data_IF_015572867534
#
_entry.id   IF_015572867534
#
_cell.length_a   1.000
_cell.length_b   1.000
_cell.length_c   1.000
_cell.angle_alpha   90.00
_cell.angle_beta   90.00
_cell.angle_gamma   90.00
#
_symmetry.space_group_name_H-M   'P 1'
#
loop_
_entity.id
_entity.type
_entity.pdbx_description
1 polymer ?
#
# COMPACT_ATOMS: atom_id res chain seq x y z
N UNK A 1 -13.94 -2.26 40.46
CA UNK A 1 -13.78 -2.15 38.92
C UNK A 1 -13.35 -0.84 38.80
N UNK A 2 -11.93 -0.28 38.13
CA UNK A 2 -11.65 0.77 37.77
C UNK A 2 -12.97 1.55 36.70
N UNK A 3 -12.84 2.78 37.24
CA UNK A 3 -13.83 3.57 36.69
C UNK A 3 -13.64 3.84 35.06
N UNK A 4 -14.32 3.58 33.87
CA UNK A 4 -13.86 3.65 32.93
C UNK A 4 -13.38 5.21 32.63
N UNK A 5 -12.48 5.52 31.45
CA UNK A 5 -11.38 6.57 31.52
C UNK A 5 -12.36 7.65 31.05
N UNK A 6 -12.35 9.23 31.41
CA UNK A 6 -12.82 10.29 30.36
C UNK A 6 -11.98 10.32 29.30
N UNK A 7 -13.07 10.62 28.49
CA UNK A 7 -12.38 11.16 27.06
C UNK A 7 -11.06 12.42 27.60
N UNK A 8 -10.96 12.98 28.47
CA UNK A 8 -9.94 14.08 28.54
C UNK A 8 -8.27 12.79 29.05
N UNK A 9 -8.81 12.03 29.80
CA UNK A 9 -7.38 11.68 30.47
C UNK A 9 -7.16 10.38 28.87
N UNK A 10 -8.06 10.48 28.03
CA UNK A 10 -7.59 9.37 26.58
C UNK A 10 -6.77 10.57 25.66
N UNK A 11 -6.81 11.92 26.10
CA UNK A 11 -6.09 12.86 25.28
C UNK A 11 -5.00 13.22 25.77
N UNK A 12 -5.33 13.22 27.11
CA UNK A 12 -3.87 13.38 27.67
C UNK A 12 -2.56 12.74 27.66
N UNK A 13 -3.34 11.33 27.37
CA UNK A 13 -1.99 10.26 27.15
C UNK A 13 -1.68 10.04 25.54
N UNK A 14 -2.89 10.42 24.89
CA UNK A 14 -2.37 10.60 23.15
C UNK A 14 -1.50 11.80 23.34
N UNK A 15 -1.49 12.94 23.54
CA UNK A 15 -0.87 14.47 23.34
C UNK A 15 0.65 13.92 23.93
N UNK A 16 0.50 13.03 25.00
CA UNK A 16 2.27 12.83 25.77
C UNK A 16 2.64 11.25 24.86
N UNK A 17 1.76 10.59 23.95
CA UNK A 17 2.68 9.38 22.57
C UNK A 17 3.16 10.56 21.65
N UNK A 18 2.48 11.26 21.07
CA UNK A 18 2.61 11.95 19.99
C UNK A 18 3.70 12.49 20.18
N UNK A 19 4.30 13.34 21.35
CA UNK A 19 5.51 14.09 22.02
C UNK A 19 6.30 13.15 22.30
N UNK A 20 6.51 12.37 22.42
CA UNK A 20 7.41 10.95 22.84
C UNK A 20 7.68 10.48 21.40
N UNK A 21 6.86 10.25 20.28
CA UNK A 21 6.74 9.71 19.17
C UNK A 21 7.72 10.75 18.45
N UNK A 22 7.62 11.79 18.53
CA UNK A 22 7.98 12.87 17.95
C UNK A 22 9.49 13.46 18.03
N UNK A 23 9.98 13.23 19.38
CA UNK A 23 11.15 13.18 20.07
C UNK A 23 12.18 12.37 19.49
N UNK A 24 11.43 11.05 19.86
CA UNK A 24 12.09 9.86 19.34
C UNK A 24 12.61 9.94 17.99
N UNK A 25 11.63 9.96 16.84
CA UNK A 25 11.78 10.26 15.55
C UNK A 25 13.20 11.24 15.64
N UNK A 26 12.75 12.36 16.06
CA UNK A 26 13.69 13.52 15.79
C UNK A 26 15.18 12.98 16.21
N UNK A 27 15.81 12.15 17.26
CA UNK A 27 16.68 11.93 17.92
C UNK A 27 17.52 10.33 17.47
N UNK A 28 16.51 9.79 17.19
CA UNK A 28 17.03 8.29 16.70
C UNK A 28 16.35 7.50 15.34
N UNK A 29 15.68 8.01 14.75
CA UNK A 29 15.93 7.84 13.23
C UNK A 29 15.87 8.52 12.16
N UNK A 30 15.79 9.90 12.52
CA UNK A 30 15.96 10.77 11.62
C UNK A 30 17.33 10.94 11.38
N UNK A 31 17.58 10.49 9.77
CA UNK A 31 19.29 10.70 9.23
C UNK A 31 19.58 9.54 9.47
N UNK A 32 18.84 8.67 10.07
CA UNK A 32 19.84 6.96 10.32
C UNK A 32 19.86 6.36 9.13
N UNK A 33 20.37 4.90 8.92
CA UNK A 33 20.60 4.56 7.42
C UNK A 33 19.28 3.65 7.57
N UNK A 34 18.38 3.39 8.27
CA UNK A 34 17.25 2.98 7.96
C UNK A 34 16.73 3.95 7.33
N UNK A 35 16.11 5.43 7.44
CA UNK A 35 15.77 6.06 7.30
C UNK A 35 15.82 6.53 5.76
N UNK A 36 17.41 6.43 5.73
CA UNK A 36 17.72 6.84 3.99
C UNK A 36 17.25 5.53 3.26
N UNK A 37 17.19 4.53 3.63
CA UNK A 37 17.24 3.30 3.13
C UNK A 37 15.27 3.70 2.66
N UNK A 38 14.81 3.65 3.49
CA UNK A 38 13.52 3.88 3.76
C UNK A 38 12.62 4.97 2.68
N UNK A 39 13.43 5.95 2.35
CA UNK A 39 13.43 6.88 1.60
C UNK A 39 13.68 6.56 0.13
N UNK A 40 14.83 5.84 0.09
CA UNK A 40 15.29 5.00 -1.21
C UNK A 40 13.95 4.49 -1.50
N UNK A 41 13.54 3.26 -1.27
CA UNK A 41 12.34 2.67 -1.25
C UNK A 41 10.86 3.40 -1.72
N UNK A 42 10.75 4.50 -0.45
CA UNK A 42 10.20 5.64 -1.52
C UNK A 42 10.37 6.41 -2.53
N UNK A 43 11.51 6.95 -2.75
CA UNK A 43 11.38 7.34 -4.31
C UNK A 43 11.72 6.64 -5.35
N UNK A 44 12.56 5.44 -5.69
CA UNK A 44 13.22 4.77 -6.97
C UNK A 44 12.25 4.22 -7.17
N UNK A 45 11.03 3.50 -6.75
CA UNK A 45 9.81 3.00 -7.53
C UNK A 45 9.34 4.02 -8.43
N UNK A 46 8.94 4.63 -7.35
CA UNK A 46 8.30 5.96 -8.74
C UNK A 46 9.16 6.38 -10.38
N UNK A 47 10.28 6.07 -9.44
CA UNK A 47 11.57 6.42 -10.74
C UNK A 47 11.29 5.99 -11.68
N UNK A 48 11.27 4.39 -11.49
CA UNK A 48 11.34 3.23 -12.61
C UNK A 48 10.03 3.55 -13.09
N UNK A 49 8.55 3.55 -12.08
CA UNK A 49 7.43 3.63 -12.90
C UNK A 49 7.39 4.82 -14.06
N UNK A 50 7.94 5.99 -13.78
CA UNK A 50 7.98 6.51 -14.40
C UNK A 50 8.16 6.43 -15.97
N UNK A 51 8.92 5.96 -15.81
CA UNK A 51 9.87 5.46 -16.93
C UNK A 51 9.24 4.55 -17.95
N UNK A 52 8.91 3.43 -16.99
CA UNK A 52 8.22 2.03 -17.60
C UNK A 52 6.63 2.19 -17.91
N UNK A 53 5.98 3.33 -17.20
CA UNK A 53 4.57 3.15 -17.21
C UNK A 53 3.96 3.65 -18.83
N UNK A 54 2.79 2.52 -19.13
CA UNK A 54 2.23 2.52 -20.39
C UNK A 54 1.25 3.88 -20.23
N UNK A 55 1.57 4.74 -20.71
CA UNK A 55 1.09 6.13 -20.95
C UNK A 55 -0.31 6.00 -21.89
N UNK A 56 -0.81 4.96 -22.66
CA UNK A 56 -1.45 5.11 -23.19
C UNK A 56 -2.93 4.83 -22.39
N UNK A 57 -2.59 3.92 -20.99
CA UNK A 57 -3.64 3.37 -20.16
C UNK A 57 -2.97 4.39 -18.59
N UNK A 58 -2.65 5.27 -18.60
CA UNK A 58 -2.27 5.99 -17.24
C UNK A 58 -2.87 5.93 -16.35
N UNK A 59 -4.54 6.65 -16.56
CA UNK A 59 -5.50 6.71 -15.57
C UNK A 59 -6.00 5.34 -15.14
N UNK A 60 -6.38 4.31 -15.49
CA UNK A 60 -6.53 3.09 -15.29
C UNK A 60 -5.55 2.39 -14.35
N UNK A 61 -4.25 2.38 -14.75
CA UNK A 61 -2.97 2.27 -14.13
C UNK A 61 -3.15 2.97 -12.85
N UNK A 62 -3.09 4.25 -12.63
CA UNK A 62 -3.21 4.93 -11.35
C UNK A 62 -4.38 4.69 -10.91
N UNK A 63 -5.54 4.75 -11.45
CA UNK A 63 -6.56 4.10 -10.60
C UNK A 63 -6.08 3.18 -9.62
N UNK A 64 -5.61 1.92 -10.17
CA UNK A 64 -5.86 0.25 -9.66
C UNK A 64 -4.27 1.05 -8.77
N UNK A 65 -3.35 1.49 -8.56
CA UNK A 65 -2.24 1.85 -8.12
C UNK A 65 -2.84 2.92 -6.97
N UNK A 66 -3.73 3.86 -7.26
CA UNK A 66 -4.40 4.12 -6.06
C UNK A 66 -5.16 3.66 -5.00
N UNK A 67 -5.92 2.20 -5.67
CA UNK A 67 -6.88 1.48 -5.26
C UNK A 67 -5.89 0.74 -3.85
N UNK A 68 -4.86 0.02 -4.60
CA UNK A 68 -3.93 -0.51 -3.68
C UNK A 68 -3.15 0.26 -2.70
N UNK A 69 -2.70 1.53 -2.83
CA UNK A 69 -2.14 2.20 -1.77
C UNK A 69 -2.93 2.61 -0.77
N UNK A 70 -4.56 2.71 -1.20
CA UNK A 70 -5.66 2.92 -0.32
C UNK A 70 -5.80 1.42 0.70
N UNK A 71 -6.00 1.06 0.27
CA UNK A 71 -6.48 -0.81 0.59
C UNK A 71 -5.30 -1.10 1.99
N UNK A 72 -3.68 -1.08 1.12
CA UNK A 72 -2.73 -1.17 1.92
C UNK A 72 -2.19 -0.12 3.06
N UNK A 73 -2.63 0.92 3.07
CA UNK A 73 -2.23 1.81 4.11
C UNK A 73 -3.65 1.66 5.52
N UNK A 74 -5.03 1.50 5.04
CA UNK A 74 -5.89 1.38 5.89
C UNK A 74 -5.90 0.21 6.52
N UNK A 75 -5.00 -1.02 5.77
CA UNK A 75 -4.76 -2.58 6.51
C UNK A 75 -3.37 -2.48 7.87
N UNK A 76 -2.41 -1.78 6.80
CA UNK A 76 -1.57 -1.46 7.75
C UNK A 76 -1.60 -0.67 9.55
N UNK A 77 -2.34 0.69 8.82
CA UNK A 77 -2.94 0.95 9.85
C UNK A 77 -3.90 0.13 11.26
N UNK A 78 -4.52 -0.10 10.69
CA UNK A 78 -5.09 -1.57 11.47
C UNK A 78 -4.52 -2.51 12.05
N UNK A 79 -3.64 -3.38 11.34
CA UNK A 79 -2.77 -3.83 12.00
C UNK A 79 -1.72 -3.49 13.16
N UNK A 80 -1.20 -2.02 12.93
CA UNK A 80 -0.77 -1.56 14.04
C UNK A 80 -1.56 -1.22 15.19
N UNK A 81 -2.62 -0.29 14.89
CA UNK A 81 -3.64 -0.04 16.23
C UNK A 81 -4.15 -1.25 16.71
N UNK A 82 -4.01 -2.71 16.25
CA UNK A 82 -4.21 -3.59 16.34
C UNK A 82 -3.13 -4.53 17.81
N UNK A 83 -1.78 -4.10 17.59
CA UNK A 83 -0.61 -4.55 17.95
C UNK A 83 -0.06 -5.47 17.37
N UNK A 84 -0.78 -5.95 15.95
CA UNK A 84 -0.42 -7.16 15.08
C UNK A 84 1.15 -7.09 14.94
N UNK A 85 1.66 -5.97 14.40
CA UNK A 85 3.20 -5.24 13.94
C UNK A 85 3.28 -3.91 14.35
N UNK A 86 4.78 -3.45 14.59
CA UNK A 86 4.71 -2.19 14.20
C UNK A 86 6.27 -1.89 13.60
N UNK A 87 6.69 -0.56 13.44
CA UNK A 87 7.73 -0.18 13.06
C UNK A 87 8.81 0.47 14.16
N UNK A 88 10.05 0.54 13.95
CA UNK A 88 10.67 1.12 14.23
C UNK A 88 11.56 2.52 13.83
N UNK A 89 11.52 2.16 12.61
CA UNK A 89 11.77 3.71 11.58
C UNK A 89 11.03 3.77 10.65
N UNK A 90 10.75 5.57 10.25
CA UNK A 90 9.73 5.75 9.31
C UNK A 90 10.47 7.09 8.84
N UNK A 91 9.98 7.74 7.89
CA UNK A 91 10.30 8.90 7.11
C UNK A 91 9.97 9.90 8.02
N UNK A 92 8.86 9.90 8.67
CA UNK A 92 7.75 10.72 9.24
C UNK A 92 7.09 10.50 10.26
N UNK A 93 7.26 11.03 11.36
CA UNK A 93 6.62 11.13 13.01
C UNK A 93 5.68 10.64 13.44
N UNK A 94 4.29 10.56 12.83
CA UNK A 94 3.10 10.46 12.83
C UNK A 94 2.22 9.41 12.45
N UNK A 95 2.24 9.81 10.97
CA UNK A 95 1.22 9.01 10.48
C UNK A 95 1.32 9.58 8.33
N UNK A 96 0.64 8.83 8.16
CA UNK A 96 0.58 7.22 7.85
C UNK A 96 1.97 6.26 8.27
N UNK A 97 1.70 5.27 8.78
CA UNK A 97 3.01 4.43 8.90
C UNK A 97 3.30 3.65 7.75
N UNK A 98 4.98 3.37 7.84
CA UNK A 98 5.45 2.71 6.19
C UNK A 98 4.88 3.37 5.10
N UNK A 99 4.85 4.70 4.73
CA UNK A 99 4.57 4.66 3.94
C UNK A 99 5.45 4.57 2.76
N UNK A 100 7.17 4.47 2.96
CA UNK A 100 7.82 3.75 1.94
C UNK A 100 7.18 2.52 0.99
N UNK A 101 6.85 1.72 1.95
CA UNK A 101 6.31 0.69 1.07
C UNK A 101 4.75 0.75 0.58
N UNK A 102 4.13 1.50 1.50
CA UNK A 102 2.40 1.67 1.27
C UNK A 102 1.93 2.98 0.31
N UNK A 103 2.95 3.43 -0.21
CA UNK A 103 2.71 4.58 -0.72
C UNK A 103 3.77 4.52 -1.86
N UNK A 104 4.35 3.43 -1.99
CA UNK A 104 5.64 3.06 -3.11
C UNK A 104 5.85 1.32 -3.52
N UNK A 105 6.48 1.43 -2.68
CA UNK A 105 6.82 0.12 -3.13
C UNK A 105 6.06 -1.08 -3.63
N UNK A 106 4.82 -1.33 -2.97
CA UNK A 106 3.64 -2.06 -3.21
C UNK A 106 2.62 -1.70 -4.48
N UNK A 107 2.40 -0.35 -4.40
CA UNK A 107 1.34 0.28 -4.95
C UNK A 107 2.18 0.21 -7.22
N UNK A 108 3.89 0.53 -6.78
CA UNK A 108 4.37 0.25 -8.55
C UNK A 108 4.52 -0.76 -8.25
N UNK A 109 5.07 -1.77 -7.39
CA UNK A 109 5.12 -3.57 -8.58
C UNK A 109 3.99 -3.81 -8.53
N UNK A 110 2.54 -3.75 -8.00
CA UNK A 110 1.49 -3.78 -8.50
C UNK A 110 1.09 -2.91 -9.59
N UNK A 111 1.19 -1.74 -9.74
CA UNK A 111 0.90 -1.20 -11.26
C UNK A 111 2.08 -2.09 -12.04
N UNK A 112 3.13 -1.97 -12.25
CA UNK A 112 3.97 -2.42 -13.25
C UNK A 112 3.55 -3.79 -13.52
N UNK A 113 3.02 -4.64 -12.66
CA UNK A 113 2.66 -6.46 -13.11
C UNK A 113 1.37 -5.94 -13.60
N UNK A 114 0.24 -5.00 -13.27
CA UNK A 114 -0.90 -4.65 -14.09
C UNK A 114 -0.86 -4.54 -15.11
N UNK A 115 0.11 -3.83 -15.51
CA UNK A 115 0.16 -2.88 -17.02
C UNK A 115 0.78 -4.04 -17.70
N UNK A 116 1.94 -5.21 -17.48
CA UNK A 116 2.69 -5.98 -18.10
C UNK A 116 2.02 -7.08 -18.52
N UNK A 117 0.58 -7.86 -17.55
CA UNK A 117 0.57 -8.91 -17.75
C UNK A 117 -0.96 -8.75 -18.30
N UNK A 118 -1.89 -8.80 -19.11
CA UNK A 118 -3.64 -8.57 -19.42
C UNK A 118 -3.71 -9.32 -19.38
N UNK A 119 -3.61 -10.68 -19.04
CA UNK A 119 -4.45 -12.07 -18.73
C UNK A 119 -4.02 -12.32 -17.30
N UNK A 120 -5.55 -12.85 -17.08
CA UNK A 120 -5.66 -13.62 -15.55
C UNK A 120 -4.80 -14.24 -15.05
N UNK A 121 -4.16 -15.49 -16.11
CA UNK A 121 -3.35 -16.73 -15.70
C UNK A 121 -2.11 -15.88 -15.16
N UNK A 122 -2.10 -15.26 -16.45
CA UNK A 122 -0.29 -14.69 -15.92
C UNK A 122 -0.27 -13.19 -14.75
N UNK A 123 -1.47 -12.87 -14.80
CA UNK A 123 -1.31 -11.55 -13.56
C UNK A 123 -1.45 -12.69 -12.65
N UNK A 124 -2.40 -13.54 -11.80
CA UNK A 124 -2.32 -14.19 -10.61
C UNK A 124 -1.08 -14.49 -10.68
N UNK A 125 0.02 -15.39 -11.40
CA UNK A 125 1.21 -15.88 -11.68
C UNK A 125 1.91 -15.13 -10.92
N UNK A 126 1.87 -14.02 -11.74
CA UNK A 126 3.51 -12.89 -11.45
C UNK A 126 2.86 -12.09 -9.96
N UNK A 127 1.42 -11.77 -9.19
CA UNK A 127 1.43 -11.66 -8.60
C UNK A 127 1.43 -12.80 -7.16
N UNK A 128 1.59 -14.23 -7.22
CA UNK A 128 1.77 -14.68 -6.63
C UNK A 128 3.50 -14.94 -6.15
N UNK A 129 4.43 -15.19 -7.52
CA UNK A 129 5.78 -14.78 -7.33
C UNK A 129 6.10 -13.72 -6.62
N UNK A 130 5.27 -11.98 -6.92
CA UNK A 130 5.89 -10.94 -5.65
C UNK A 130 4.88 -11.43 -4.74
N UNK A 131 4.20 -11.97 -3.99
CA UNK A 131 3.68 -11.88 -2.65
C UNK A 131 4.53 -13.15 -2.31
N UNK A 132 5.50 -14.01 -2.66
CA UNK A 132 6.52 -15.17 -2.13
C UNK A 132 7.70 -13.78 -1.99
N UNK A 133 8.22 -12.88 -2.63
CA UNK A 133 9.30 -12.06 -2.64
C UNK A 133 9.09 -10.88 -1.24
N UNK A 134 7.69 -10.49 -1.27
CA UNK A 134 7.32 -9.60 -0.19
C UNK A 134 6.99 -10.30 0.97
N UNK A 135 6.25 -11.72 1.41
CA UNK A 135 6.27 -12.04 2.72
C UNK A 135 7.46 -12.48 3.20
N UNK A 136 8.18 -13.61 2.16
CA UNK A 136 9.34 -14.48 2.65
C UNK A 136 10.81 -13.93 2.30
N UNK A 137 11.26 -12.46 1.78
CA UNK A 137 12.21 -12.08 1.47
C UNK A 137 11.98 -10.93 2.18
N UNK A 138 11.33 -9.78 1.69
CA UNK A 138 11.44 -8.38 2.04
C UNK A 138 11.00 -8.43 3.73
N UNK A 139 9.81 -9.11 4.35
CA UNK A 139 9.46 -9.19 5.31
C UNK A 139 10.42 -9.56 6.31
N UNK A 140 10.96 -10.58 6.44
CA UNK A 140 12.33 -10.65 7.13
C UNK A 140 13.48 -9.93 7.08
N UNK A 141 13.85 -9.48 5.94
CA UNK A 141 14.78 -8.36 5.65
C UNK A 141 14.62 -7.47 6.73
N UNK A 142 13.38 -6.91 6.49
CA UNK A 142 12.60 -5.46 7.24
C UNK A 142 13.37 -5.93 8.43
N UNK A 143 12.56 -6.93 9.12
CA UNK A 143 13.01 -7.33 10.44
C UNK A 143 14.49 -7.57 10.52
N UNK A 144 15.18 -8.05 10.11
CA UNK A 144 16.94 -8.06 10.09
C UNK A 144 17.30 -6.82 10.61
N UNK A 145 17.13 -6.00 9.41
CA UNK A 145 17.22 -4.52 9.28
C UNK A 145 16.69 -3.68 10.96
N UNK A 146 16.16 -4.62 11.47
CA UNK A 146 15.06 -3.86 12.72
C UNK A 146 14.02 -3.07 12.37
N UNK A 147 14.10 -2.94 11.20
CA UNK A 147 12.74 -1.46 10.98
C UNK A 147 11.32 -2.33 11.15
N UNK A 148 11.42 -3.29 11.06
CA UNK A 148 9.85 -4.27 11.37
C UNK A 148 9.80 -4.87 12.36
N UNK A 149 8.70 -5.31 13.11
CA UNK A 149 8.65 -5.72 14.71
C UNK A 149 7.29 -6.44 14.44
N UNK A 150 7.00 -7.91 14.65
CA UNK A 150 6.00 -8.24 14.49
C UNK A 150 5.65 -8.63 15.73
N UNK A 151 3.97 -8.98 17.06
CA UNK A 151 3.69 -9.53 17.69
C UNK A 151 3.16 -10.08 18.08
N UNK A 152 1.88 -10.18 17.05
CA UNK A 152 0.84 -11.22 16.46
C UNK A 152 0.85 -11.70 15.46
N UNK A 153 1.30 -11.35 14.87
CA UNK A 153 1.41 -11.39 13.32
C UNK A 153 3.05 -12.40 12.91
N UNK A 154 1.75 -13.62 11.78
CA UNK A 154 3.18 -14.58 11.26
C UNK A 154 3.28 -14.20 10.23
N UNK A 155 4.67 -13.63 9.33
CA UNK A 155 4.46 -13.65 7.71
C UNK A 155 3.64 -14.45 7.09
N UNK A 156 3.43 -15.41 7.20
CA UNK A 156 2.50 -16.43 6.47
C UNK A 156 1.27 -15.61 6.10
N UNK A 157 0.53 -15.43 6.70
CA UNK A 157 -0.68 -14.36 7.00
C UNK A 157 -0.54 -13.51 5.90
N UNK A 158 0.73 -12.39 5.75
CA UNK A 158 0.83 -11.98 4.21
C UNK A 158 0.80 -12.37 3.10
N UNK A 159 1.57 -13.49 3.12
CA UNK A 159 1.57 -14.61 1.51
C UNK A 159 0.29 -14.01 0.74
N UNK A 160 -0.87 -14.95 1.46
CA UNK A 160 -2.57 -14.74 0.66
C UNK A 160 -2.93 -13.50 0.41
N UNK A 161 -2.68 -12.31 1.35
CA UNK A 161 -3.11 -11.24 1.26
C UNK A 161 -2.17 -10.31 0.03
N UNK A 162 -1.01 -10.89 -0.05
CA UNK A 162 -0.57 -10.35 -1.33
C UNK A 162 -0.54 -10.37 -2.60
N UNK A 163 -2.09 -11.61 -2.21
CA UNK A 163 -2.59 -12.50 -3.91
C UNK A 163 -3.97 -12.09 -4.05
N UNK A 164 -4.77 -11.89 -3.11
CA UNK A 164 -6.22 -11.46 -2.76
C UNK A 164 -6.27 -10.06 -3.23
N UNK A 165 -5.82 -9.23 -2.54
CA UNK A 165 -6.25 -8.24 -2.75
C UNK A 165 -5.97 -7.41 -4.20
N UNK A 166 -4.74 -7.99 -5.09
CA UNK A 166 -4.43 -7.41 -6.78
C UNK A 166 -5.13 -7.80 -7.42
N UNK A 167 -6.23 -8.95 -7.17
CA UNK A 167 -6.90 -9.79 -8.09
C UNK A 167 -8.33 -8.98 -7.86
N UNK A 168 -8.68 -8.76 -6.36
CA UNK A 168 -10.01 -7.87 -5.95
C UNK A 168 -9.83 -7.03 -6.90
N UNK A 169 -8.87 -5.89 -6.35
CA UNK A 169 -8.89 -4.82 -7.04
C UNK A 169 -8.60 -4.40 -8.61
N UNK A 170 -8.09 -5.60 -9.11
CA UNK A 170 -8.03 -5.52 -10.64
C UNK A 170 -9.81 -5.93 -11.42
N UNK A 171 -9.91 -6.86 -10.61
CA UNK A 171 -11.47 -7.22 -10.69
C UNK A 171 -12.33 -5.73 -10.73
N UNK A 172 -12.41 -4.91 -9.93
CA UNK A 172 -13.15 -3.71 -9.73
C UNK A 172 -13.04 -2.72 -10.64
N UNK A 173 -11.49 -2.45 -10.69
CA UNK A 173 -11.04 -1.67 -11.91
C UNK A 173 -11.90 -1.70 -13.49
N UNK A 174 -11.63 -3.01 -13.59
CA UNK A 174 -11.87 -3.62 -15.04
C UNK A 174 -13.62 -3.51 -15.03
N UNK A 175 -14.30 -3.87 -13.55
CA UNK A 175 -15.76 -3.76 -13.47
C UNK A 175 -16.49 -2.34 -13.81
N UNK A 176 -15.29 -1.44 -13.17
CA UNK A 176 -16.06 0.13 -13.32
C UNK A 176 -15.59 0.49 -14.68
N UNK A 177 -14.82 0.29 -15.36
CA UNK A 177 -14.19 0.53 -16.68
C UNK A 177 -15.32 -0.12 -17.59
N UNK A 178 -15.87 -1.45 -17.76
CA UNK A 178 -16.83 -2.27 -18.11
C UNK A 178 -17.73 -1.20 -18.59
N UNK A 179 -18.85 -0.43 -16.57
CA UNK A 179 -19.63 -0.05 -16.49
C UNK A 179 -19.17 1.53 -17.27
N UNK A 180 -18.25 2.51 -18.07
CA UNK A 180 -18.13 3.24 -18.56
C UNK A 180 -18.61 2.79 -19.56
N UNK A 181 -17.67 2.27 -20.26
CA UNK A 181 -18.24 2.16 -21.49
C UNK A 181 -19.26 1.88 -22.10
N UNK A 182 -20.28 1.13 -21.32
CA UNK A 182 -21.47 0.71 -21.74
C UNK A 182 -22.80 1.93 -21.47
N UNK A 183 -22.12 2.86 -20.41
CA UNK A 183 -22.61 4.19 -20.77
C UNK A 183 -22.25 5.11 -21.73
N UNK A 184 -21.17 5.33 -22.24
CA UNK A 184 -20.94 6.09 -23.55
C UNK A 184 -21.84 5.39 -24.66
N UNK A 185 -21.82 4.22 -24.52
CA UNK A 185 -22.29 3.47 -25.96
C UNK A 185 -23.69 3.40 -26.23
N UNK A 186 -24.35 3.86 -24.97
CA UNK A 186 -25.96 4.33 -24.52
C UNK A 186 -26.29 5.80 -24.95
N UNK A 187 -25.17 6.66 -25.00
CA UNK A 187 -25.60 7.81 -25.23
C UNK A 187 -25.31 8.43 -26.68
N UNK A 188 -24.04 7.13 -27.41
CA UNK A 188 -24.15 7.63 -28.82
C UNK A 188 -25.60 7.60 -30.03
N UNK A 189 -25.72 8.74 -30.94
CA UNK A 189 -27.20 9.02 -31.22
C UNK A 189 -26.80 7.62 -31.85
N UNK A 190 -27.81 7.00 -32.39
CA UNK A 190 -28.04 6.28 -33.62
C UNK A 190 -27.68 6.62 -35.04
N UNK A 191 -26.60 6.17 -35.62
CA UNK A 191 -26.25 6.76 -36.94
C UNK A 191 -26.94 6.28 -38.07
N UNK A 192 -28.18 5.78 -37.77
CA UNK A 192 -29.06 5.46 -38.70
C UNK A 192 -30.03 6.07 -39.10
N UNK A 193 -29.65 7.35 -39.11
CA UNK A 193 -30.39 8.68 -39.78
C UNK A 193 -30.09 9.52 -41.05
N UNK A 194 -28.50 9.76 -41.23
CA UNK A 194 -28.28 10.31 -42.52
C UNK A 194 -28.45 8.93 -43.60
N UNK A 195 -29.29 9.62 -44.29
CA UNK A 195 -29.72 9.06 -45.79
C UNK A 195 -29.78 10.33 -46.35
#
# INVERSE_FOLDING_TARGET
MHAAPSFEEVIELQNKAIEMQYQHWLHKELGTFQFWLLLLVLVVPWLLWWKYADKKRLVEILLYGFMVLTVATVLDEVGCQLNLWEYYYDIEPYFPRLIPLNYSALPVSFMLIYQAFPTWRKFVIAHTALAAVFAFICEPFLIWLKIYKTFQWEHIYSFPLYIIIPIFLRWLVLFIAGKQQQAKTKNEPSRDGAV
#
